data_IF_602676078754
#
_entry.id   IF_602676078754
#
_cell.length_a   1.000
_cell.length_b   1.000
_cell.length_c   1.000
_cell.angle_alpha   90.00
_cell.angle_beta   90.00
_cell.angle_gamma   90.00
#
_symmetry.space_group_name_H-M   'P 1'
#
loop_
_entity.id
_entity.type
_entity.pdbx_description
1 polymer ?
#
# COMPACT_ATOMS: atom_id res chain seq x y z
N UNK A 1 18.42 -89.17 -32.81
CA UNK A 1 18.40 -88.25 -31.51
C UNK A 1 18.43 -86.73 -32.28
N UNK A 2 17.16 -86.01 -32.06
CA UNK A 2 17.58 -84.52 -32.60
C UNK A 2 17.13 -83.79 -31.37
N UNK A 3 17.88 -83.17 -30.92
CA UNK A 3 18.26 -81.62 -29.32
C UNK A 3 17.51 -80.76 -29.73
N UNK A 4 15.76 -80.33 -29.52
CA UNK A 4 15.30 -79.29 -29.62
C UNK A 4 15.81 -78.37 -28.65
N UNK A 5 16.75 -77.42 -28.90
CA UNK A 5 17.36 -75.99 -28.40
C UNK A 5 15.86 -75.33 -28.13
N UNK A 6 15.26 -74.64 -26.97
CA UNK A 6 14.32 -73.85 -27.03
C UNK A 6 14.87 -72.37 -26.76
N UNK A 7 15.19 -71.46 -27.45
CA UNK A 7 14.88 -70.44 -27.28
C UNK A 7 13.99 -69.46 -26.63
N UNK A 8 14.59 -68.53 -25.65
CA UNK A 8 13.65 -67.82 -24.77
C UNK A 8 13.96 -66.44 -25.14
N UNK A 9 12.78 -66.23 -26.19
CA UNK A 9 13.01 -64.23 -26.20
C UNK A 9 12.38 -63.56 -24.67
N UNK A 10 13.59 -63.06 -24.34
CA UNK A 10 13.11 -61.86 -23.43
C UNK A 10 12.86 -60.79 -23.93
N UNK A 11 11.21 -60.30 -23.78
CA UNK A 11 10.89 -59.04 -24.11
C UNK A 11 11.18 -57.83 -23.26
N UNK A 12 11.93 -57.00 -23.41
CA UNK A 12 12.24 -55.95 -22.48
C UNK A 12 10.72 -54.63 -22.79
N UNK A 13 10.41 -54.35 -21.38
CA UNK A 13 9.14 -53.72 -21.82
C UNK A 13 9.81 -52.62 -21.26
N UNK A 14 9.70 -51.31 -22.32
CA UNK A 14 10.39 -49.81 -21.83
C UNK A 14 9.40 -48.99 -21.71
N UNK A 15 9.47 -49.04 -20.39
CA UNK A 15 7.56 -47.98 -19.48
C UNK A 15 8.64 -46.73 -20.04
N UNK A 16 7.88 -45.66 -20.70
CA UNK A 16 8.18 -44.34 -20.65
C UNK A 16 7.69 -43.50 -19.22
N UNK A 17 8.11 -43.27 -18.80
CA UNK A 17 7.69 -42.27 -17.76
C UNK A 17 7.66 -41.02 -18.20
N UNK A 18 6.58 -40.30 -18.63
CA UNK A 18 6.28 -39.16 -19.43
C UNK A 18 6.35 -38.31 -18.09
N UNK A 19 7.39 -37.98 -18.31
CA UNK A 19 7.89 -36.24 -17.29
C UNK A 19 6.70 -35.22 -17.58
N UNK A 20 5.17 -35.23 -16.83
CA UNK A 20 4.82 -33.83 -17.43
C UNK A 20 5.77 -32.58 -16.66
N UNK A 21 5.88 -32.21 -17.72
CA UNK A 21 6.85 -30.80 -17.10
C UNK A 21 5.48 -29.79 -16.61
N UNK A 22 5.39 -29.15 -15.44
CA UNK A 22 5.09 -28.18 -15.11
C UNK A 22 5.29 -26.81 -15.52
N UNK A 23 4.79 -26.66 -16.78
CA UNK A 23 5.11 -25.24 -16.79
C UNK A 23 4.83 -23.98 -16.09
N UNK A 24 5.08 -23.44 -15.08
CA UNK A 24 4.80 -22.48 -14.18
C UNK A 24 4.37 -21.46 -14.74
N UNK A 25 3.77 -20.84 -15.10
CA UNK A 25 3.38 -19.34 -15.62
C UNK A 25 4.15 -18.40 -14.56
N UNK A 26 5.14 -17.67 -15.08
CA UNK A 26 5.36 -16.69 -14.09
C UNK A 26 4.30 -16.13 -13.04
N UNK A 27 4.55 -16.05 -12.34
CA UNK A 27 3.39 -15.76 -11.40
C UNK A 27 3.61 -13.77 -11.19
N UNK A 28 2.49 -12.90 -11.77
CA UNK A 28 3.04 -11.81 -11.97
C UNK A 28 2.26 -11.37 -10.42
N UNK A 29 3.16 -10.65 -10.11
CA UNK A 29 3.38 -10.14 -8.46
C UNK A 29 1.98 -9.28 -7.87
N UNK A 30 1.76 -8.80 -8.81
CA UNK A 30 0.65 -7.53 -9.05
C UNK A 30 -0.93 -8.50 -8.65
N UNK A 31 -1.04 -9.59 -9.46
CA UNK A 31 -1.77 -10.37 -9.28
C UNK A 31 -1.85 -11.57 -8.25
N UNK A 32 -0.40 -11.32 -7.43
CA UNK A 32 -0.71 -12.32 -6.19
C UNK A 32 -1.47 -12.05 -5.36
N UNK A 33 -1.94 -12.88 -4.52
CA UNK A 33 -2.66 -13.18 -3.21
C UNK A 33 -1.78 -14.19 -2.00
N UNK A 34 -2.21 -13.79 -0.51
CA UNK A 34 -1.51 -15.00 0.31
C UNK A 34 -1.81 -16.23 0.08
N UNK A 35 -3.40 -16.77 -0.14
CA UNK A 35 -3.23 -17.87 -0.21
C UNK A 35 -3.83 -18.74 1.01
N UNK A 36 -3.81 -17.61 1.92
CA UNK A 36 -4.15 -17.86 3.48
C UNK A 36 -4.86 -18.70 3.59
N UNK A 37 -4.88 -20.61 4.39
CA UNK A 37 -5.82 -21.26 4.72
C UNK A 37 -6.87 -21.17 5.81
N UNK A 38 -7.81 -21.78 5.53
CA UNK A 38 -8.72 -21.40 6.75
C UNK A 38 -9.28 -19.72 6.65
N UNK A 39 -9.65 -19.19 5.34
CA UNK A 39 -10.10 -17.80 5.33
C UNK A 39 -11.73 -18.27 4.91
N UNK A 40 -12.47 -17.28 5.34
CA UNK A 40 -13.94 -17.08 5.30
C UNK A 40 -14.39 -15.64 3.85
N UNK A 41 -13.08 -15.16 4.30
CA UNK A 41 -13.49 -13.94 2.86
C UNK A 41 -12.28 -14.18 1.87
N UNK A 42 -12.29 -13.90 0.49
CA UNK A 42 -12.02 -13.75 -0.47
C UNK A 42 -10.44 -12.74 -0.56
N UNK A 43 -9.49 -12.94 -0.75
CA UNK A 43 -8.82 -12.42 -1.30
C UNK A 43 -8.35 -11.10 -2.37
N UNK A 44 -7.72 -10.06 -2.22
CA UNK A 44 -7.68 -9.23 -3.47
C UNK A 44 -6.68 -8.76 -3.67
N UNK A 45 -5.64 -9.03 -5.10
CA UNK A 45 -5.08 -9.05 -5.12
C UNK A 45 -4.30 -7.53 -5.56
N UNK A 46 -3.11 -6.69 -5.10
CA UNK A 46 -2.73 -4.98 -5.38
C UNK A 46 -3.30 -4.82 -6.52
N UNK A 47 -3.89 -5.40 -8.13
CA UNK A 47 -4.01 -5.54 -8.87
C UNK A 47 -5.25 -4.79 -8.85
N UNK A 48 -6.17 -5.66 -8.66
CA UNK A 48 -7.16 -5.82 -8.36
C UNK A 48 -8.04 -4.50 -7.39
N UNK A 49 -7.12 -4.62 -5.82
CA UNK A 49 -6.88 -3.07 -5.53
C UNK A 49 -6.72 -1.86 -5.71
N UNK A 50 -6.15 -1.88 -6.63
CA UNK A 50 -6.05 -0.53 -7.48
C UNK A 50 -7.28 -0.57 -8.77
N UNK A 51 -7.65 -1.42 -9.44
CA UNK A 51 -9.15 -1.35 -10.29
C UNK A 51 -10.17 -0.73 -8.70
N UNK A 52 -10.11 -1.70 -8.03
CA UNK A 52 -11.72 -1.14 -7.06
C UNK A 52 -11.00 0.41 -6.75
N UNK A 53 -10.29 1.21 -6.20
CA UNK A 53 -9.75 2.39 -5.69
C UNK A 53 -10.10 3.21 -7.52
N UNK A 54 -9.66 2.84 -8.49
CA UNK A 54 -10.28 3.72 -9.11
C UNK A 54 -11.53 4.38 -9.88
N UNK A 55 -11.99 2.96 -9.89
CA UNK A 55 -13.62 2.75 -9.88
C UNK A 55 -14.57 2.67 -8.82
N UNK A 56 -14.03 2.83 -7.87
CA UNK A 56 -14.99 3.74 -6.40
C UNK A 56 -15.99 2.33 -6.28
N UNK A 57 -15.43 0.82 -6.85
CA UNK A 57 -16.11 -0.51 -6.37
C UNK A 57 -16.63 -0.59 -5.10
N UNK A 58 -15.65 -0.15 -4.50
CA UNK A 58 -15.84 -0.81 -2.79
C UNK A 58 -15.21 0.34 -1.98
N UNK A 59 -15.74 0.37 -0.45
CA UNK A 59 -15.92 0.68 0.48
C UNK A 59 -14.29 -0.02 0.87
N UNK A 60 -12.79 0.81 0.67
CA UNK A 60 -11.64 0.34 1.25
C UNK A 60 -11.41 0.75 2.63
N UNK A 61 -11.51 -0.04 3.99
CA UNK A 61 -11.08 -0.25 5.07
C UNK A 61 -9.85 -0.40 5.77
N UNK A 62 -9.40 0.61 6.11
CA UNK A 62 -7.84 0.36 7.43
C UNK A 62 -8.31 0.20 8.75
N UNK A 63 -7.77 -1.41 8.77
CA UNK A 63 -7.87 -1.85 10.41
C UNK A 63 -6.90 -1.41 11.56
N UNK A 64 -5.90 -0.71 10.85
CA UNK A 64 -4.67 -0.18 11.95
C UNK A 64 -4.94 0.63 12.99
N UNK A 65 -4.23 1.21 14.13
CA UNK A 65 -5.07 1.80 14.86
C UNK A 65 -5.08 3.34 14.20
N UNK A 66 -5.53 4.41 14.47
CA UNK A 66 -5.69 5.46 13.78
C UNK A 66 -4.32 6.18 13.73
N UNK A 67 -3.53 6.47 14.32
CA UNK A 67 -1.85 7.38 14.11
C UNK A 67 -1.18 6.22 13.07
N UNK A 68 -1.37 5.18 12.94
CA UNK A 68 -0.80 4.20 12.08
C UNK A 68 -1.14 4.53 10.23
N UNK A 69 -2.65 4.64 10.68
CA UNK A 69 -3.69 5.57 9.32
C UNK A 69 -3.20 6.92 9.17
N UNK A 70 -3.51 7.78 9.80
CA UNK A 70 -3.09 9.22 9.72
C UNK A 70 -1.37 9.65 9.55
N UNK A 71 -0.57 8.71 9.96
CA UNK A 71 0.89 8.49 9.29
C UNK A 71 0.71 8.37 7.98
N UNK A 72 0.14 7.15 7.44
CA UNK A 72 0.02 6.66 5.92
C UNK A 72 -0.80 5.77 5.41
N UNK A 73 -1.62 5.84 5.32
CA UNK A 73 -2.94 4.80 4.50
C UNK A 73 -3.07 4.36 3.06
N UNK A 74 -3.55 4.17 2.22
CA UNK A 74 -3.71 3.74 1.23
C UNK A 74 -5.13 4.75 0.65
N UNK A 75 -4.45 5.90 -0.67
CA UNK A 75 -5.19 6.54 -0.99
C UNK A 75 -6.98 6.41 -0.92
N UNK A 76 -7.78 7.49 -0.79
CA UNK A 76 -9.24 6.82 -0.43
C UNK A 76 -9.59 5.49 0.64
N UNK A 77 -8.99 5.06 0.88
CA UNK A 77 -9.12 4.63 2.39
C UNK A 77 -9.71 4.80 3.69
N UNK A 78 -10.75 4.18 4.46
CA UNK A 78 -11.34 5.39 5.52
C UNK A 78 -10.69 3.91 6.51
N UNK A 79 -10.09 5.21 7.72
CA UNK A 79 -10.01 4.11 9.06
C UNK A 79 -11.52 3.48 10.08
N UNK A 80 -11.26 2.81 10.32
CA UNK A 80 -12.02 1.85 10.92
C UNK A 80 -11.86 1.55 12.60
N UNK A 81 -10.20 2.48 13.00
CA UNK A 81 -10.22 2.16 14.16
C UNK A 81 -10.90 2.39 15.46
N UNK A 82 -11.12 2.08 16.87
CA UNK A 82 -11.33 2.81 18.01
C UNK A 82 -11.05 3.98 17.95
N UNK A 83 -11.97 4.58 18.83
CA UNK A 83 -11.75 6.01 18.77
C UNK A 83 -10.08 6.79 19.43
N UNK A 84 -10.02 7.95 18.88
CA UNK A 84 -8.59 8.33 19.57
C UNK A 84 -8.46 8.67 20.86
N UNK A 85 -7.07 8.19 21.22
CA UNK A 85 -6.44 7.49 22.75
C UNK A 85 -7.12 6.24 23.40
N UNK A 86 -7.71 5.65 22.60
CA UNK A 86 -7.70 4.08 23.44
C UNK A 86 -6.37 3.40 23.19
N UNK A 87 -5.58 2.71 24.24
CA UNK A 87 -4.22 2.33 23.57
C UNK A 87 -4.35 1.07 22.96
N UNK A 88 -3.26 0.83 22.53
CA UNK A 88 -3.32 -0.53 21.51
C UNK A 88 -3.43 -1.90 22.00
N UNK A 89 -3.23 -1.60 23.76
CA UNK A 89 -3.82 -3.29 24.31
C UNK A 89 -5.35 -3.25 24.49
N UNK A 90 -6.15 -2.56 24.48
CA UNK A 90 -7.46 -2.57 24.40
C UNK A 90 -8.40 -1.83 22.92
N UNK A 91 -7.37 -2.06 22.09
CA UNK A 91 -7.79 -1.68 20.55
C UNK A 91 -8.44 -2.72 20.28
N UNK A 92 -9.94 -2.36 19.71
CA UNK A 92 -11.13 -3.63 19.53
C UNK A 92 -11.58 -2.77 17.87
N UNK A 93 -11.48 -3.42 16.91
CA UNK A 93 -12.11 -3.21 15.58
C UNK A 93 -13.83 -3.05 16.02
N UNK A 94 -14.50 -2.49 15.17
CA UNK A 94 -15.36 -1.69 15.66
C UNK A 94 -16.18 -1.97 14.28
N UNK A 95 -16.83 -3.02 14.36
CA UNK A 95 -18.10 -3.81 13.20
C UNK A 95 -19.09 -2.13 13.08
N UNK A 96 -19.56 -1.42 14.28
CA UNK A 96 -20.25 -0.38 14.59
C UNK A 96 -19.99 0.91 13.82
N UNK A 97 -18.52 1.32 14.23
CA UNK A 97 -18.20 2.01 12.77
C UNK A 97 -17.89 1.79 11.56
N UNK A 98 -18.41 0.31 11.05
CA UNK A 98 -17.77 0.15 9.88
C UNK A 98 -19.26 0.07 8.95
N UNK A 99 -20.18 0.21 10.03
CA UNK A 99 -22.13 0.05 9.61
C UNK A 99 -22.15 1.69 9.75
N UNK A 100 -21.43 2.40 10.38
CA UNK A 100 -21.21 3.89 10.09
C UNK A 100 -21.49 4.63 8.77
N UNK A 101 -20.19 4.17 8.48
CA UNK A 101 -19.09 4.38 7.38
C UNK A 101 -20.00 3.95 5.83
N UNK A 102 -20.79 2.61 5.98
CA UNK A 102 -21.50 1.94 4.87
C UNK A 102 -22.83 2.11 5.36
N UNK A 103 -23.36 3.44 6.00
CA UNK A 103 -24.76 3.65 6.06
C UNK A 103 -25.44 2.94 6.16
N UNK A 104 -25.44 1.56 6.58
CA UNK A 104 -26.64 0.12 7.42
C UNK A 104 -26.16 -0.79 6.58
N UNK A 105 -25.58 -0.71 5.62
CA UNK A 105 -25.88 -1.49 3.66
C UNK A 105 -24.99 -2.67 4.11
N UNK A 106 -25.43 -3.74 4.67
CA UNK A 106 -24.60 -4.69 5.13
C UNK A 106 -24.32 -5.51 3.00
N UNK A 107 -24.55 -5.36 2.50
CA UNK A 107 -24.57 -5.83 1.03
C UNK A 107 -23.42 -4.99 0.27
N UNK A 108 -23.13 -3.90 1.01
CA UNK A 108 -22.17 -2.89 0.43
C UNK A 108 -20.47 -3.56 0.34
N UNK A 109 -20.07 -3.67 -0.74
CA UNK A 109 -18.63 -4.03 -1.21
C UNK A 109 -17.23 -3.71 -0.15
N UNK A 110 -16.84 -4.08 0.65
CA UNK A 110 -15.77 -3.57 1.68
C UNK A 110 -14.59 -4.25 1.27
N UNK A 111 -13.08 -3.76 1.15
CA UNK A 111 -12.15 -4.60 0.80
C UNK A 111 -11.54 -3.69 2.46
N UNK A 112 -10.87 -4.98 3.46
CA UNK A 112 -10.45 -4.82 4.77
C UNK A 112 -8.81 -4.83 4.40
N UNK A 113 -8.12 -3.95 4.88
CA UNK A 113 -6.92 -4.22 5.25
C UNK A 113 -5.94 -3.71 6.28
N UNK A 114 -4.84 -4.75 6.24
CA UNK A 114 -3.55 -3.73 7.79
C UNK A 114 -2.16 -4.03 7.57
N UNK A 115 -1.37 -4.57 8.22
CA UNK A 115 0.02 -4.19 8.32
C UNK A 115 0.56 -5.60 7.45
N UNK A 116 -0.30 -6.18 6.78
CA UNK A 116 0.09 -7.17 5.73
C UNK A 116 -0.43 -8.73 6.50
N UNK A 117 0.70 -9.88 5.99
CA UNK A 117 0.37 -10.98 6.46
C UNK A 117 0.23 -11.74 7.68
N UNK A 118 1.11 -11.10 8.58
CA UNK A 118 1.28 -11.45 10.27
C UNK A 118 0.21 -10.45 11.04
N UNK A 119 -0.80 -9.78 10.15
CA UNK A 119 -1.77 -8.56 11.22
C UNK A 119 -3.38 -9.69 11.09
N UNK A 120 -3.04 -9.63 12.55
CA UNK A 120 -4.85 -10.55 12.62
C UNK A 120 -5.46 -9.67 12.43
N UNK A 121 -5.80 -8.05 12.64
CA UNK A 121 -6.67 -7.03 12.65
C UNK A 121 -7.92 -6.81 11.78
N UNK A 122 -7.51 -7.11 10.20
CA UNK A 122 -8.49 -7.10 9.22
C UNK A 122 -9.24 -8.80 9.22
N UNK A 123 -8.29 -9.81 9.47
CA UNK A 123 -8.75 -11.05 9.80
C UNK A 123 -9.86 -10.61 10.44
N UNK A 124 -9.56 -10.59 12.15
CA UNK A 124 -10.69 -10.66 12.82
C UNK A 124 -12.07 -9.34 12.97
N UNK A 125 -11.78 -8.28 12.30
CA UNK A 125 -12.88 -7.46 11.60
C UNK A 125 -13.69 -8.53 10.52
N UNK A 126 -13.09 -8.91 9.23
CA UNK A 126 -13.80 -9.61 8.75
C UNK A 126 -14.60 -10.66 9.02
N UNK A 127 -14.10 -11.68 10.21
CA UNK A 127 -14.83 -12.45 11.04
C UNK A 127 -15.99 -12.03 11.83
N UNK A 128 -15.59 -10.88 12.22
CA UNK A 128 -16.80 -10.32 12.74
C UNK A 128 -18.38 -9.52 11.99
N UNK A 129 -17.37 -9.07 11.24
CA UNK A 129 -18.51 -8.11 9.91
C UNK A 129 -19.55 -9.65 9.19
N UNK A 130 -18.92 -11.04 9.18
CA UNK A 130 -19.63 -11.46 8.26
C UNK A 130 -20.52 -12.44 9.15
N UNK A 131 -20.05 -12.19 10.68
CA UNK A 131 -21.21 -12.63 12.04
C UNK A 131 -22.39 -11.75 11.87
N UNK A 132 -22.07 -10.28 11.60
CA UNK A 132 -22.91 -9.43 11.48
C UNK A 132 -23.93 -9.38 10.17
N UNK A 133 -24.15 -10.65 9.25
CA UNK A 133 -24.81 -10.30 7.97
C UNK A 133 -24.06 -9.59 7.19
N UNK A 134 -22.52 -9.01 7.14
CA UNK A 134 -22.55 -8.97 5.71
C UNK A 134 -21.91 -9.92 4.95
N UNK A 135 -22.16 -9.15 3.54
CA UNK A 135 -22.31 -10.03 2.98
C UNK A 135 -21.13 -10.35 1.78
N UNK A 136 -20.63 -8.70 1.90
CA UNK A 136 -19.32 -8.83 0.73
C UNK A 136 -18.23 -7.88 0.97
N UNK A 137 -17.76 -8.87 2.02
CA UNK A 137 -16.07 -8.55 3.06
C UNK A 137 -15.48 -9.30 2.10
N UNK A 138 -13.96 -8.38 1.73
CA UNK A 138 -12.93 -9.13 1.20
C UNK A 138 -11.44 -8.57 1.86
N UNK A 139 -10.56 -9.23 1.72
CA UNK A 139 -9.07 -8.34 2.42
C UNK A 139 -8.29 -8.28 1.63
N UNK A 140 -7.40 -7.75 1.42
CA UNK A 140 -5.94 -7.31 0.96
C UNK A 140 -5.21 -7.60 1.66
N UNK A 141 -4.88 -9.25 1.87
CA UNK A 141 -3.86 -9.14 3.21
C UNK A 141 -2.60 -9.11 2.87
N UNK A 142 -2.03 -8.58 1.59
CA UNK A 142 -0.58 -8.29 1.78
C UNK A 142 -0.39 -6.85 2.41
N UNK A 143 -1.60 -5.96 2.57
CA UNK A 143 -1.17 -5.01 3.34
C UNK A 143 -0.58 -3.97 2.84
N UNK A 144 0.01 -2.64 3.88
CA UNK A 144 0.28 -1.85 3.53
C UNK A 144 1.65 -1.50 2.84
N UNK A 145 2.80 -2.35 3.45
CA UNK A 145 3.90 -2.85 3.29
C UNK A 145 4.34 -2.98 1.83
N UNK A 146 3.35 -4.09 1.02
CA UNK A 146 3.24 -4.61 -0.05
C UNK A 146 2.69 -3.81 -0.96
N UNK A 147 1.97 -3.13 -0.75
CA UNK A 147 1.25 -1.85 -1.49
C UNK A 147 2.38 -1.11 -1.58
N UNK A 148 2.88 -0.40 -0.69
CA UNK A 148 4.11 0.86 -1.03
C UNK A 148 5.61 -0.19 -1.79
N UNK A 149 5.28 -1.46 -1.50
CA UNK A 149 6.60 -2.12 -2.14
C UNK A 149 6.33 -2.34 -3.82
N UNK A 150 5.31 -2.24 -3.91
CA UNK A 150 5.11 -2.53 -5.43
C UNK A 150 4.83 -0.88 -5.92
N UNK A 151 4.86 0.26 -5.76
CA UNK A 151 4.99 1.54 -5.84
C UNK A 151 3.72 2.33 -5.90
N UNK A 152 2.64 1.91 -5.21
CA UNK A 152 1.81 2.35 -3.74
C UNK A 152 1.86 3.66 -3.53
N UNK A 153 1.65 5.10 -3.86
CA UNK A 153 2.16 6.04 -2.72
C UNK A 153 0.72 6.22 -1.95
N UNK A 154 0.83 6.81 -1.46
CA UNK A 154 0.27 6.88 0.18
C UNK A 154 -0.19 8.36 0.31
N UNK A 155 -1.28 8.38 1.67
CA UNK A 155 -1.68 9.62 1.92
C UNK A 155 -1.01 9.37 3.60
N UNK A 156 -0.88 10.95 4.26
CA UNK A 156 -0.79 11.58 5.62
C UNK A 156 -1.55 12.42 6.00
N UNK A 157 -2.38 11.68 6.80
CA UNK A 157 -2.73 13.11 7.25
C UNK A 157 -2.49 14.12 8.25
N UNK A 158 -2.78 15.28 8.72
CA UNK A 158 -2.09 16.35 9.70
C UNK A 158 -1.65 15.97 11.02
N UNK A 159 -2.16 14.95 11.42
CA UNK A 159 -2.13 14.62 12.98
C UNK A 159 -1.11 13.54 12.73
N UNK A 160 -0.79 12.33 11.56
CA UNK A 160 -0.01 11.98 10.66
C UNK A 160 1.68 12.73 11.00
N UNK A 161 1.42 13.67 9.97
CA UNK A 161 2.36 14.88 9.85
C UNK A 161 2.98 15.21 11.22
N UNK A 162 2.38 16.11 11.67
CA UNK A 162 2.91 16.37 13.60
C UNK A 162 3.29 15.51 13.82
N UNK A 163 3.19 14.24 14.34
CA UNK A 163 4.23 13.26 14.80
C UNK A 163 5.61 13.01 13.75
N UNK A 164 5.23 12.35 12.54
CA UNK A 164 6.54 12.43 11.87
C UNK A 164 7.38 13.85 12.24
N UNK A 165 7.02 14.95 11.87
CA UNK A 165 7.84 16.00 11.94
C UNK A 165 8.41 16.15 13.84
N UNK A 166 7.47 15.88 14.64
CA UNK A 166 8.29 15.68 15.72
C UNK A 166 9.33 14.56 16.40
N UNK A 167 8.97 13.54 15.89
CA UNK A 167 9.68 12.03 16.32
C UNK A 167 10.34 11.05 14.90
N UNK A 168 10.37 11.22 14.05
CA UNK A 168 11.12 10.75 13.21
C UNK A 168 12.24 11.60 12.25
N UNK A 169 13.74 11.85 12.70
CA UNK A 169 14.63 12.56 12.45
C UNK A 169 15.14 12.64 11.00
N UNK A 170 14.42 11.31 10.37
CA UNK A 170 14.91 10.80 9.49
C UNK A 170 13.96 10.85 8.29
N UNK A 171 13.22 11.61 8.29
CA UNK A 171 12.31 11.82 7.46
C UNK A 171 12.67 12.93 6.66
N UNK A 172 12.04 13.07 5.20
CA UNK A 172 12.61 14.08 4.38
C UNK A 172 11.34 14.53 3.70
N UNK A 173 11.32 16.11 3.97
CA UNK A 173 9.99 16.45 3.56
C UNK A 173 10.64 17.06 2.42
N UNK A 174 9.34 17.12 1.41
CA UNK A 174 9.42 17.52 0.00
C UNK A 174 8.92 18.60 -0.55
N UNK A 175 9.08 19.78 -0.50
CA UNK A 175 7.96 21.31 -0.83
C UNK A 175 7.98 21.25 -2.39
N UNK A 176 6.88 20.77 -3.28
CA UNK A 176 6.47 21.08 -4.53
C UNK A 176 5.80 22.26 -5.29
N UNK A 177 5.79 23.40 -4.21
CA UNK A 177 5.71 24.83 -4.81
C UNK A 177 6.52 25.39 -5.51
N UNK A 178 5.78 26.03 -6.44
CA UNK A 178 7.12 26.62 -7.55
C UNK A 178 7.76 27.58 -6.43
N UNK A 179 8.98 28.69 -7.21
CA UNK A 179 9.89 28.22 -6.30
C UNK A 179 9.84 29.87 -5.80
N UNK A 180 9.18 30.96 -6.26
CA UNK A 180 9.07 32.01 -5.43
C UNK A 180 7.82 31.72 -3.82
N UNK A 181 7.29 30.85 -4.32
CA UNK A 181 6.72 30.25 -2.81
C UNK A 181 7.47 29.64 -1.75
N UNK A 182 8.28 28.93 -2.29
CA UNK A 182 9.11 28.32 -1.32
C UNK A 182 10.12 29.04 -1.09
N UNK A 183 10.75 30.53 -1.61
CA UNK A 183 11.57 31.69 -1.22
C UNK A 183 10.75 32.02 -0.26
N UNK A 184 9.61 32.25 0.08
CA UNK A 184 8.89 33.15 0.95
C UNK A 184 8.88 32.31 1.96
N UNK A 185 9.05 31.31 2.36
CA UNK A 185 8.61 30.23 3.57
C UNK A 185 8.67 28.85 3.22
N UNK A 186 9.05 28.06 3.62
CA UNK A 186 8.91 26.30 3.44
C UNK A 186 8.56 26.20 5.55
N UNK A 187 8.38 24.76 5.37
CA UNK A 187 8.40 24.13 6.51
C UNK A 187 9.87 23.65 6.59
N UNK A 188 10.33 24.22 7.78
CA UNK A 188 11.34 23.69 8.27
C UNK A 188 13.02 23.17 7.43
N UNK A 189 13.20 22.23 7.58
CA UNK A 189 14.00 21.71 6.84
C UNK A 189 13.79 21.31 4.87
N UNK A 190 12.64 21.62 4.92
CA UNK A 190 11.78 20.94 3.83
C UNK A 190 13.04 21.26 2.49
N UNK A 191 12.83 20.38 1.31
CA UNK A 191 13.83 20.60 0.25
C UNK A 191 12.54 20.38 -0.89
N UNK A 192 13.23 21.14 -1.82
CA UNK A 192 12.55 21.81 -2.86
C UNK A 192 12.52 20.97 -4.00
N UNK A 193 11.55 20.90 -4.38
CA UNK A 193 11.20 19.70 -5.56
C UNK A 193 10.12 20.10 -6.63
N UNK A 194 10.20 21.24 -7.68
CA UNK A 194 8.60 22.10 -8.03
C UNK A 194 8.63 21.08 -8.63
N UNK A 195 7.01 21.02 -8.84
CA UNK A 195 5.74 21.02 -9.47
C UNK A 195 6.41 20.62 -11.09
N UNK A 196 6.34 21.95 -11.22
CA UNK A 196 6.66 22.39 -12.54
C UNK A 196 8.03 21.59 -13.33
N UNK A 197 8.32 21.12 -12.66
CA UNK A 197 9.79 20.77 -13.07
C UNK A 197 9.48 18.96 -13.22
N UNK A 198 8.36 18.60 -12.83
CA UNK A 198 8.44 17.31 -12.89
C UNK A 198 7.55 16.41 -14.03
N UNK A 199 8.36 15.77 -14.90
CA UNK A 199 8.57 15.29 -16.04
C UNK A 199 7.73 13.71 -15.50
N UNK A 200 6.99 13.40 -17.03
CA UNK A 200 6.21 11.84 -17.12
C UNK A 200 7.52 10.96 -17.19
N UNK A 201 7.58 9.73 -17.10
CA UNK A 201 8.46 9.36 -17.19
C UNK A 201 9.57 8.64 -16.05
N UNK A 202 10.47 8.04 -15.89
CA UNK A 202 11.35 7.34 -14.72
C UNK A 202 12.94 8.21 -15.08
N UNK A 203 13.49 8.56 -14.60
CA UNK A 203 14.97 9.31 -14.38
C UNK A 203 14.92 10.52 -15.46
N UNK A 204 14.24 11.63 -14.99
CA UNK A 204 13.66 12.62 -16.25
C UNK A 204 13.24 13.81 -15.51
N UNK A 205 13.58 15.06 -16.11
CA UNK A 205 13.47 16.16 -15.21
C UNK A 205 13.96 16.66 -13.92
N UNK A 206 12.87 17.03 -13.13
CA UNK A 206 13.45 17.74 -11.94
C UNK A 206 13.74 16.37 -11.37
N UNK A 207 13.14 15.18 -10.83
CA UNK A 207 13.13 14.00 -10.08
C UNK A 207 14.82 13.22 -10.69
N UNK A 208 15.04 13.51 -11.58
CA UNK A 208 16.81 13.12 -11.80
C UNK A 208 17.53 13.89 -10.91
N UNK A 209 17.11 15.24 -11.22
CA UNK A 209 18.32 16.22 -10.97
C UNK A 209 18.47 16.31 -9.30
N UNK A 210 17.47 16.10 -8.76
CA UNK A 210 17.03 15.78 -7.08
C UNK A 210 17.57 15.05 -6.49
N UNK A 211 17.87 13.40 -7.67
CA UNK A 211 18.77 12.43 -6.74
C UNK A 211 19.94 12.60 -7.29
N UNK A 212 20.42 13.36 -8.36
CA UNK A 212 21.82 14.05 -8.71
C UNK A 212 22.23 15.29 -7.43
N UNK A 213 21.60 15.42 -6.71
CA UNK A 213 22.13 16.66 -6.08
C UNK A 213 22.03 16.11 -4.60
N UNK A 214 21.49 15.13 -4.00
CA UNK A 214 21.13 14.70 -2.54
C UNK A 214 19.61 15.54 -2.35
N UNK A 215 19.07 16.12 -2.94
CA UNK A 215 18.20 16.12 -2.27
C UNK A 215 16.60 14.81 -2.24
N UNK A 216 17.28 13.81 -2.91
CA UNK A 216 16.49 12.68 -2.67
C UNK A 216 17.21 11.91 -1.88
N UNK A 217 16.66 10.78 -1.05
CA UNK A 217 17.07 9.94 0.60
C UNK A 217 17.85 8.64 -0.57
N UNK A 218 18.84 8.52 -1.66
CA UNK A 218 19.41 7.65 -2.39
C UNK A 218 20.20 7.07 -1.69
N UNK A 219 20.56 6.89 -0.33
CA UNK A 219 21.32 6.08 0.37
C UNK A 219 20.21 4.91 0.86
N UNK A 220 18.98 5.40 0.65
CA UNK A 220 18.14 4.12 1.82
C UNK A 220 16.90 4.87 0.87
N UNK A 221 16.35 3.46 -0.05
CA UNK A 221 15.01 4.03 -0.50
C UNK A 221 14.04 3.69 0.07
N UNK A 222 13.71 3.60 1.60
CA UNK A 222 12.71 3.10 2.22
C UNK A 222 12.24 4.17 3.59
N UNK A 223 13.68 5.29 3.32
CA UNK A 223 13.09 6.86 3.67
C UNK A 223 12.39 7.00 3.89
N UNK A 224 11.61 7.64 5.02
CA UNK A 224 10.38 8.04 4.86
C UNK A 224 10.28 10.09 3.94
N UNK A 225 9.62 9.58 3.22
CA UNK A 225 9.41 10.88 2.22
C UNK A 225 8.03 11.46 1.78
N UNK A 226 7.57 13.00 2.60
CA UNK A 226 6.11 13.46 2.39
C UNK A 226 6.45 14.66 1.67
N UNK A 227 5.35 14.64 0.85
CA UNK A 227 5.60 15.58 -0.37
C UNK A 227 3.97 16.70 0.74
N UNK A 228 4.33 17.77 0.16
CA UNK A 228 3.80 18.72 0.63
C UNK A 228 3.49 19.56 -0.72
N UNK A 229 2.67 20.33 -0.94
CA UNK A 229 1.87 20.91 -2.51
C UNK A 229 1.00 22.35 -1.62
N UNK A 230 1.24 23.05 -3.03
CA UNK A 230 0.04 24.24 -2.85
C UNK A 230 -1.73 23.90 -2.93
N UNK A 231 -1.70 22.64 -3.53
CA UNK A 231 -2.72 21.45 -3.58
C UNK A 231 -2.46 20.14 -3.32
N UNK A 232 -3.35 19.62 -3.04
CA UNK A 232 -3.29 17.78 -2.68
C UNK A 232 -2.74 17.36 -3.88
N UNK A 233 -3.34 17.83 -5.06
CA UNK A 233 -3.37 16.63 -6.47
C UNK A 233 -1.84 17.32 -6.51
N UNK A 234 -0.98 18.48 -6.44
CA UNK A 234 0.27 18.47 -7.21
C UNK A 234 1.42 17.53 -6.24
N UNK A 235 0.52 17.91 -5.06
CA UNK A 235 1.74 16.46 -3.70
C UNK A 235 1.53 15.31 -4.20
N UNK A 236 0.57 14.87 -4.42
CA UNK A 236 0.24 13.55 -5.04
C UNK A 236 0.73 13.44 -6.42
N UNK A 237 0.73 14.50 -7.53
CA UNK A 237 2.07 13.65 -8.70
C UNK A 237 2.83 13.69 -8.74
N UNK A 238 3.49 14.34 -7.91
CA UNK A 238 5.20 14.39 -7.29
C UNK A 238 5.43 12.84 -6.32
N UNK A 239 4.43 12.59 -5.43
CA UNK A 239 4.97 11.60 -4.84
C UNK A 239 4.53 9.98 -5.69
N UNK A 240 3.55 9.90 -6.52
CA UNK A 240 3.62 9.15 -7.71
C UNK A 240 4.90 9.34 -8.60
N UNK A 241 5.27 10.10 -9.09
CA UNK A 241 6.62 10.36 -9.44
C UNK A 241 7.69 9.60 -8.69
N UNK A 242 7.87 9.87 -7.52
CA UNK A 242 8.86 9.70 -6.49
C UNK A 242 8.76 7.83 -6.67
N UNK A 243 7.56 7.16 -6.14
CA UNK A 243 7.23 5.95 -6.32
C UNK A 243 7.66 4.83 -7.67
N UNK A 244 7.80 6.10 -8.61
CA UNK A 244 8.29 5.15 -9.33
C UNK A 244 9.83 5.07 -9.64
N UNK A 245 10.88 6.14 -9.23
CA UNK A 245 12.04 5.93 -8.98
C UNK A 245 12.24 5.08 -7.76
N UNK A 246 11.33 3.77 -7.24
CA UNK A 246 11.97 2.82 -6.16
C UNK A 246 11.30 3.36 -5.15
N UNK A 247 11.12 4.96 -4.36
CA UNK A 247 11.69 5.19 -3.12
C UNK A 247 9.56 4.67 -2.56
N UNK A 248 10.40 3.78 -1.70
CA UNK A 248 8.89 2.96 -0.98
C UNK A 248 8.52 2.99 -0.08
N UNK A 249 8.78 4.19 0.81
CA UNK A 249 7.85 5.22 2.09
C UNK A 249 7.36 6.20 1.69
N UNK A 250 6.93 6.89 0.19
CA UNK A 250 6.23 7.97 -0.20
C UNK A 250 5.06 8.32 0.35
N UNK A 251 4.68 9.44 1.08
CA UNK A 251 3.43 10.04 1.50
C UNK A 251 3.29 11.50 0.82
N UNK A 252 1.35 11.70 0.47
CA UNK A 252 1.57 13.44 0.16
C UNK A 252 0.51 13.74 1.21
N UNK A 253 0.93 14.73 1.76
CA UNK A 253 -0.16 15.25 2.44
C UNK A 253 -1.76 15.70 2.45
N UNK A 254 -2.27 15.31 2.55
CA UNK A 254 -4.21 15.78 2.20
C UNK A 254 -4.41 17.14 2.47
N UNK A 255 -3.59 17.70 2.84
CA UNK A 255 -3.77 18.99 2.97
C UNK A 255 -3.20 20.04 2.30
N UNK A 256 -3.35 21.47 2.46
CA UNK A 256 -2.59 22.48 1.15
C UNK A 256 -1.36 22.84 2.45
N UNK A 257 -0.41 23.83 2.03
CA UNK A 257 0.73 23.98 2.68
C UNK A 257 0.34 24.41 3.90
N UNK A 258 -0.13 25.38 3.50
CA UNK A 258 -0.82 26.81 4.48
C UNK A 258 -1.48 25.92 5.98
N UNK A 259 -2.07 25.19 5.87
CA UNK A 259 -2.52 24.14 6.81
C UNK A 259 -1.84 23.31 7.33
N UNK A 260 -0.24 22.95 6.72
CA UNK A 260 0.60 22.50 7.11
C UNK A 260 1.74 23.29 7.94
N UNK A 261 1.45 24.27 7.69
CA UNK A 261 2.60 25.27 8.53
C UNK A 261 1.65 25.90 9.71
N UNK A 262 0.33 26.05 9.29
CA UNK A 262 -0.52 26.57 10.60
C UNK A 262 -0.60 25.67 11.85
N UNK A 263 -0.54 24.42 11.66
CA UNK A 263 -0.57 23.53 12.20
C UNK A 263 0.67 23.03 13.25
N UNK A 264 1.72 23.58 12.79
CA UNK A 264 3.20 23.45 13.38
C UNK A 264 4.00 24.83 14.18
N UNK A 265 2.71 25.74 14.01
CA UNK A 265 3.00 26.85 15.20
C UNK A 265 2.51 27.16 16.30
N UNK A 266 3.34 26.81 17.17
CA UNK A 266 3.02 26.88 18.86
C UNK A 266 1.71 27.31 19.32
#
# INVERSE_FOLDING_TARGET
>A
MLSHRRVTQIVLGLTIVGAVAWTQTPGNIFTAVLGETGQRTAEVSTEELRGILAENRAVVLDARPHLEFAISHIPGALNVAARPGVPMSMYVSDVAEVGRLVRGDKGRPIVLYCNGPHCGKSKRLAEELLGSDYTNVRRYQLGIPVWRALGGVTEIELDGLRHVLANDRTAVVIDVREAAAYHAGTLGSARHLPRSGVLEGKDVGEVRRAKDDGRLPMEDHNTRIIVIGQSVDDARFVAEALTREAFHNVAYFTGTFQQALAALQP
#
